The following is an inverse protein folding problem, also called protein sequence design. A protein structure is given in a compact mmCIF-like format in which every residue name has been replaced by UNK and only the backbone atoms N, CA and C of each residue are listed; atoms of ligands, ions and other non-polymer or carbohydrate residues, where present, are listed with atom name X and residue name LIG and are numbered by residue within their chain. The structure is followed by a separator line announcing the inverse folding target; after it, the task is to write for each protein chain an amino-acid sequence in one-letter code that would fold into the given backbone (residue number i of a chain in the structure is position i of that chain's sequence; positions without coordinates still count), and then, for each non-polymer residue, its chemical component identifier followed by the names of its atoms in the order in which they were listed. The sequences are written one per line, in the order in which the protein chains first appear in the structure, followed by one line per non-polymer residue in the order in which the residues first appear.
data_IF_218646178619
#
_entry.id   IF_218646178619
#
_cell.length_a   1.000
_cell.length_b   1.000
_cell.length_c   1.000
_cell.angle_alpha   90.00
_cell.angle_beta   90.00
_cell.angle_gamma   90.00
#
_symmetry.space_group_name_H-M   'P 1'
#
loop_
_entity.id
_entity.type
_entity.pdbx_description
1 polymer ?
#
# COMPACT_ATOMS: atom_id res chain seq x y z
N UNK A 1 45.46 -7.20 -18.93
CA UNK A 1 45.71 -6.80 -20.00
C UNK A 1 44.38 -5.45 -19.89
N UNK A 2 44.66 -4.58 -20.61
CA UNK A 2 44.32 -3.42 -19.85
C UNK A 2 43.02 -2.95 -21.05
N UNK A 3 41.90 -2.18 -21.08
CA UNK A 3 40.70 -1.95 -21.43
C UNK A 3 40.84 -1.13 -22.71
N UNK A 4 42.04 -0.51 -22.57
CA UNK A 4 41.93 0.19 -23.89
C UNK A 4 42.17 -0.32 -25.03
N UNK A 5 42.18 -1.89 -25.52
CA UNK A 5 41.97 -2.59 -26.42
C UNK A 5 41.16 -3.10 -27.16
N UNK A 6 39.28 -2.82 -25.98
CA UNK A 6 38.52 -3.00 -26.65
C UNK A 6 38.02 -2.23 -27.09
N UNK A 7 38.25 -0.98 -27.36
CA UNK A 7 37.70 0.14 -28.06
C UNK A 7 38.22 0.17 -29.88
N UNK A 8 38.61 -0.49 -30.35
CA UNK A 8 39.73 -0.58 -31.25
C UNK A 8 38.41 -1.36 -32.25
N UNK A 9 37.47 -2.15 -32.39
CA UNK A 9 37.21 -3.26 -33.35
C UNK A 9 35.95 -3.01 -32.90
N UNK A 10 34.98 -2.11 -33.90
CA UNK A 10 33.33 -2.66 -34.48
C UNK A 10 33.14 -1.31 -34.65
N UNK A 11 33.66 -0.71 -35.75
CA UNK A 11 32.84 0.47 -36.50
C UNK A 11 32.61 0.11 -38.32
N UNK A 12 31.46 0.08 -38.62
CA UNK A 12 31.35 0.80 -39.67
C UNK A 12 31.33 -1.05 -40.99
N UNK A 13 29.93 -1.10 -41.15
CA UNK A 13 30.05 -1.44 -42.43
C UNK A 13 28.53 -0.56 -42.78
N UNK A 14 28.42 0.15 -43.73
CA UNK A 14 27.31 0.98 -44.08
C UNK A 14 26.63 0.50 -45.30
N UNK A 15 25.42 0.20 -45.79
CA UNK A 15 24.29 -0.37 -46.83
C UNK A 15 22.78 0.92 -46.32
N UNK A 16 22.51 1.44 -47.62
CA UNK A 16 21.97 1.78 -47.80
C UNK A 16 20.89 1.80 -49.17
N UNK A 17 19.68 1.84 -49.33
CA UNK A 17 18.88 2.22 -50.03
C UNK A 17 17.55 1.38 -50.39
N UNK A 18 16.75 2.07 -49.64
CA UNK A 18 15.63 2.75 -50.49
C UNK A 18 14.35 2.20 -51.55
N UNK A 19 13.23 2.74 -51.43
CA UNK A 19 12.33 3.02 -52.54
C UNK A 19 10.85 2.70 -51.72
N UNK A 20 9.70 3.63 -51.59
CA UNK A 20 8.02 4.06 -51.26
C UNK A 20 7.33 3.20 -52.47
N UNK A 21 6.13 2.80 -51.65
CA UNK A 21 4.97 2.42 -52.80
C UNK A 21 3.66 2.82 -51.57
N UNK A 22 3.16 3.92 -51.83
CA UNK A 22 1.36 3.87 -51.45
C UNK A 22 0.63 3.47 -53.13
N UNK A 23 -0.63 3.22 -52.54
CA UNK A 23 -1.47 2.82 -53.66
C UNK A 23 -2.47 3.69 -53.26
N UNK A 24 -3.38 4.30 -53.66
CA UNK A 24 -4.70 4.37 -53.67
C UNK A 24 -6.09 3.40 -54.30
N UNK A 25 -7.45 3.48 -53.45
CA UNK A 25 -8.51 3.23 -54.52
C UNK A 25 -9.77 2.30 -53.73
N UNK A 26 -10.45 3.36 -53.08
CA UNK A 26 -11.72 3.56 -52.99
C UNK A 26 -12.99 2.60 -53.24
N UNK A 27 -14.26 2.19 -52.92
CA UNK A 27 -14.91 3.56 -52.28
C UNK A 27 -16.11 2.47 -51.32
N UNK A 28 -17.30 3.31 -50.57
CA UNK A 28 -17.59 3.47 -49.08
C UNK A 28 -18.47 2.09 -48.81
N UNK A 29 -18.71 1.19 -47.63
CA UNK A 29 -19.67 1.05 -47.14
C UNK A 29 -20.67 1.94 -45.96
N UNK A 30 -21.52 2.16 -46.15
CA UNK A 30 -22.50 2.43 -44.89
C UNK A 30 -23.10 2.45 -43.96
N UNK A 31 -22.48 2.64 -42.60
CA UNK A 31 -22.53 1.60 -41.80
C UNK A 31 -22.59 2.58 -40.93
N UNK A 32 -23.94 2.83 -40.34
CA UNK A 32 -24.88 3.38 -38.66
C UNK A 32 -23.01 3.34 -37.86
N UNK A 33 -22.80 4.61 -37.10
CA UNK A 33 -22.12 5.02 -35.85
C UNK A 33 -23.63 3.95 -35.01
N UNK A 34 -22.34 3.82 -34.22
CA UNK A 34 -22.73 2.97 -32.95
C UNK A 34 -23.23 3.81 -31.92
N UNK A 35 -24.63 3.82 -31.80
CA UNK A 35 -24.76 4.75 -30.29
C UNK A 35 -24.72 4.66 -29.32
N UNK A 36 -24.73 5.88 -28.52
CA UNK A 36 -23.90 5.96 -27.26
C UNK A 36 -23.89 4.70 -26.35
N UNK A 37 -23.22 3.76 -25.94
CA UNK A 37 -23.27 3.04 -24.76
C UNK A 37 -24.04 3.85 -23.40
N UNK A 38 -24.84 3.46 -22.58
CA UNK A 38 -25.54 4.67 -21.32
C UNK A 38 -24.66 4.84 -20.62
N UNK A 39 -24.37 5.34 -20.35
CA UNK A 39 -23.65 5.99 -19.14
C UNK A 39 -23.92 4.95 -17.78
N UNK A 40 -22.56 4.21 -17.07
CA UNK A 40 -22.38 3.45 -15.91
C UNK A 40 -22.82 4.57 -14.78
N UNK A 41 -24.46 4.99 -14.16
CA UNK A 41 -24.81 5.25 -13.21
C UNK A 41 -23.80 5.23 -12.23
N UNK A 42 -22.63 6.13 -11.97
CA UNK A 42 -22.06 6.22 -10.48
C UNK A 42 -22.74 6.68 -9.77
N UNK A 43 -23.44 5.40 -9.09
CA UNK A 43 -23.79 4.93 -7.84
C UNK A 43 -23.19 5.71 -6.79
N UNK A 44 -22.85 6.77 -6.66
CA UNK A 44 -21.80 7.29 -5.67
C UNK A 44 -23.19 7.37 -4.57
N UNK A 45 -23.14 6.51 -3.87
CA UNK A 45 -23.29 6.10 -2.37
C UNK A 45 -23.37 7.68 -2.08
N UNK A 46 -24.22 8.73 -1.81
CA UNK A 46 -23.99 9.83 -1.27
C UNK A 46 -24.12 9.42 0.18
N UNK A 47 -22.59 8.73 1.18
CA UNK A 47 -22.29 8.91 2.15
C UNK A 47 -22.45 10.59 2.69
N UNK A 48 -24.06 10.61 3.17
CA UNK A 48 -24.12 11.66 3.86
C UNK A 48 -23.05 11.90 4.94
N UNK A 49 -23.35 13.69 5.11
CA UNK A 49 -21.88 13.94 5.94
C UNK A 49 -22.78 14.04 7.40
N UNK A 50 -22.69 12.47 7.75
CA UNK A 50 -22.36 11.94 9.61
C UNK A 50 -20.81 12.11 9.64
N UNK A 51 -21.24 13.35 10.40
CA UNK A 51 -19.19 13.64 11.28
C UNK A 51 -19.13 12.12 11.12
N UNK A 52 -18.15 11.47 10.74
CA UNK A 52 -17.56 10.28 10.97
C UNK A 52 -16.76 10.23 12.65
N UNK A 53 -17.58 9.89 13.43
CA UNK A 53 -16.97 9.89 15.15
C UNK A 53 -16.47 8.37 14.61
N UNK A 54 -15.08 9.04 14.46
CA UNK A 54 -14.01 7.36 14.77
C UNK A 54 -14.37 6.79 16.22
N UNK A 55 -14.70 5.82 15.52
CA UNK A 55 -15.93 4.90 17.03
C UNK A 55 -14.81 4.59 17.57
N UNK A 56 -15.38 5.05 19.00
CA UNK A 56 -14.25 4.23 19.88
C UNK A 56 -14.57 3.01 20.18
N UNK A 57 -14.13 1.91 20.23
CA UNK A 57 -14.18 0.70 20.63
C UNK A 57 -14.75 0.11 21.74
N UNK A 58 -14.90 1.05 23.23
CA UNK A 58 -15.07 0.83 24.22
C UNK A 58 -14.21 0.90 24.58
N UNK A 59 -13.38 1.38 24.45
CA UNK A 59 -11.79 0.89 25.23
C UNK A 59 -11.45 2.06 25.86
N UNK A 60 -11.32 2.24 27.57
CA UNK A 60 -11.13 2.93 28.18
C UNK A 60 -9.17 4.23 27.69
N UNK A 61 -9.18 4.94 26.88
CA UNK A 61 -8.10 5.69 26.60
C UNK A 61 -6.85 5.86 27.47
N UNK A 62 -5.81 6.09 27.64
CA UNK A 62 -4.94 6.69 28.71
C UNK A 62 -5.65 8.27 28.45
N UNK A 63 -5.55 8.69 30.21
CA UNK A 63 -5.50 10.24 30.68
C UNK A 63 -4.35 10.59 30.26
N UNK A 64 -3.48 10.26 30.37
CA UNK A 64 -1.54 10.98 30.28
C UNK A 64 -1.38 11.28 28.76
N UNK A 65 -0.61 11.93 28.78
CA UNK A 65 -0.52 12.08 27.17
C UNK A 65 0.82 11.11 26.93
N UNK A 66 0.48 10.63 25.92
CA UNK A 66 1.27 9.76 24.96
C UNK A 66 1.48 10.12 23.65
N UNK A 67 2.39 9.35 23.31
CA UNK A 67 2.72 9.55 21.97
C UNK A 67 2.66 8.70 20.87
N UNK A 68 2.28 8.09 20.10
CA UNK A 68 2.14 7.08 18.43
C UNK A 68 3.46 7.43 17.83
N UNK A 69 4.71 6.49 18.22
CA UNK A 69 5.38 6.65 16.47
C UNK A 69 4.79 5.98 15.32
N UNK A 70 5.15 6.69 14.38
CA UNK A 70 3.88 5.74 12.97
C UNK A 70 5.04 6.03 11.99
N UNK A 71 5.34 5.40 11.02
CA UNK A 71 6.27 5.39 9.66
C UNK A 71 5.62 4.83 8.74
N UNK A 72 5.06 5.86 7.55
CA UNK A 72 4.54 4.86 6.27
C UNK A 72 5.21 5.63 5.14
N UNK A 73 4.64 5.34 3.48
CA UNK A 73 5.53 5.82 2.78
C UNK A 73 5.39 7.14 2.32
N UNK A 74 4.26 7.68 3.26
CA UNK A 74 4.00 9.00 2.39
C UNK A 74 3.46 9.46 1.23
N UNK A 75 2.58 8.44 0.64
CA UNK A 75 2.34 8.94 -0.50
C UNK A 75 0.86 8.72 -0.02
N UNK A 76 0.03 8.27 -1.37
CA UNK A 76 -1.82 8.85 -1.07
C UNK A 76 -2.11 8.58 0.32
N UNK A 77 -1.47 7.83 1.22
CA UNK A 77 -1.68 7.16 2.13
C UNK A 77 -1.79 8.60 3.52
N UNK A 78 -0.82 9.57 2.83
CA UNK A 78 -0.86 10.29 4.48
C UNK A 78 -1.68 11.15 3.86
N UNK A 79 -2.62 11.29 3.01
CA UNK A 79 -3.63 12.60 2.85
C UNK A 79 -4.32 11.70 3.80
N UNK A 80 -4.66 10.51 3.61
CA UNK A 80 -5.76 9.67 4.76
C UNK A 80 -5.30 9.82 6.48
N UNK A 81 -4.13 9.75 6.72
CA UNK A 81 -3.22 9.49 7.97
C UNK A 81 -3.08 10.98 8.64
N UNK A 82 -2.84 12.01 7.76
CA UNK A 82 -2.68 13.24 8.25
C UNK A 82 -4.17 13.43 8.79
N UNK A 83 -5.48 13.51 7.84
CA UNK A 83 -6.89 14.07 8.00
C UNK A 83 -7.19 13.19 9.47
N UNK A 84 -6.87 11.54 9.65
CA UNK A 84 -7.17 10.56 10.71
C UNK A 84 -6.42 11.17 11.84
N UNK A 85 -5.08 11.66 12.10
CA UNK A 85 -4.46 11.79 13.11
C UNK A 85 -4.81 13.26 13.79
N UNK A 86 -5.21 14.00 12.87
CA UNK A 86 -5.76 15.30 13.56
C UNK A 86 -7.21 15.30 13.81
N UNK A 87 -7.54 14.53 13.45
CA UNK A 87 -9.18 14.43 13.82
C UNK A 87 -9.27 13.46 15.22
N UNK A 88 -8.21 12.51 15.11
CA UNK A 88 -8.11 11.53 16.19
C UNK A 88 -7.47 13.04 17.81
N UNK A 89 -7.04 13.70 17.39
CA UNK A 89 -6.12 14.44 18.52
C UNK A 89 -6.99 15.35 18.62
N UNK A 90 -8.01 16.20 17.94
CA UNK A 90 -9.27 16.72 18.75
C UNK A 90 -9.91 16.01 19.57
N UNK A 91 -10.21 15.00 19.14
CA UNK A 91 -11.17 13.98 20.35
C UNK A 91 -10.21 13.99 21.49
N UNK A 92 -9.33 13.43 21.25
CA UNK A 92 -7.95 12.25 22.52
C UNK A 92 -7.03 13.54 22.44
N UNK A 93 -6.87 15.09 23.27
CA UNK A 93 -5.98 15.80 23.55
C UNK A 93 -4.45 15.59 23.73
N UNK A 94 -4.91 14.09 24.68
CA UNK A 94 -3.93 13.56 25.28
C UNK A 94 -3.29 12.26 24.44
N UNK A 95 -3.28 12.43 23.31
CA UNK A 95 -3.12 11.11 22.15
C UNK A 95 -1.95 11.85 20.99
N UNK A 96 -1.20 11.60 21.07
CA UNK A 96 -0.22 12.37 19.78
C UNK A 96 0.21 11.36 18.67
N UNK A 97 0.28 11.62 17.95
CA UNK A 97 0.77 10.67 16.51
C UNK A 97 2.26 11.59 15.68
N UNK A 98 3.50 10.98 15.97
CA UNK A 98 4.42 11.53 15.65
C UNK A 98 4.38 10.60 14.17
N UNK A 99 4.02 11.20 13.19
CA UNK A 99 4.11 10.28 11.99
C UNK A 99 5.34 10.94 10.73
N UNK A 100 5.94 10.02 10.72
CA UNK A 100 7.16 9.87 9.55
C UNK A 100 6.95 9.80 8.05
N UNK A 101 6.26 10.24 7.41
CA UNK A 101 6.06 10.09 6.25
C UNK A 101 7.28 10.02 5.31
N UNK A 102 7.82 8.96 5.22
CA UNK A 102 9.23 8.42 4.66
C UNK A 102 9.16 7.96 3.16
N UNK A 103 10.32 8.22 2.00
CA UNK A 103 10.29 7.31 1.09
C UNK A 103 10.15 6.33 1.10
N UNK A 104 10.25 4.47 0.52
CA UNK A 104 10.70 3.33 0.96
C UNK A 104 12.16 3.39 0.49
N UNK A 105 12.60 3.76 0.52
CA UNK A 105 14.30 3.47 0.24
C UNK A 105 14.62 4.31 1.68
N UNK A 106 14.06 4.82 2.51
CA UNK A 106 14.14 5.30 3.61
C UNK A 106 13.58 4.18 4.94
N UNK A 107 12.60 3.69 4.80
CA UNK A 107 11.71 3.24 5.48
C UNK A 107 12.29 1.38 5.29
N UNK A 108 13.36 1.28 3.76
CA UNK A 108 13.83 0.03 3.92
C UNK A 108 15.67 0.27 5.16
N UNK A 109 15.78 1.39 5.25
CA UNK A 109 17.09 1.61 6.10
C UNK A 109 16.74 1.69 7.67
N UNK A 110 15.61 3.21 8.06
CA UNK A 110 14.80 3.67 9.56
C UNK A 110 14.55 2.41 10.23
N UNK A 111 13.88 1.35 9.42
CA UNK A 111 13.13 0.39 10.34
C UNK A 111 13.30 -0.57 10.37
N UNK A 112 14.29 -1.37 10.07
CA UNK A 112 15.76 -2.24 10.23
C UNK A 112 16.53 -2.10 11.22
N UNK A 113 16.80 -0.60 10.95
CA UNK A 113 17.29 -0.23 11.98
C UNK A 113 17.33 0.01 13.31
N UNK A 114 16.02 0.55 13.37
CA UNK A 114 15.12 0.55 14.86
C UNK A 114 14.97 -0.67 15.14
N UNK A 115 14.37 -1.42 14.31
CA UNK A 115 14.32 -3.20 14.84
C UNK A 115 15.67 -3.74 15.77
N UNK A 116 16.23 -3.48 14.88
CA UNK A 116 17.74 -4.30 15.86
C UNK A 116 18.31 -3.05 16.95
N UNK A 117 18.26 -1.83 16.63
CA UNK A 117 18.40 -0.95 17.92
C UNK A 117 17.06 -1.36 19.27
N UNK A 118 16.32 -1.80 19.36
CA UNK A 118 15.00 -1.76 20.00
C UNK A 118 14.53 -0.45 20.12
N UNK A 119 14.48 0.57 18.64
CA UNK A 119 13.84 1.82 18.89
C UNK A 119 12.69 2.17 17.88
N UNK A 120 12.35 1.05 16.65
CA UNK A 120 11.77 1.13 16.11
C UNK A 120 10.39 1.49 16.45
N UNK A 121 9.64 2.55 15.13
CA UNK A 121 8.07 2.87 15.55
C UNK A 121 7.21 1.80 16.28
N UNK A 122 6.49 2.44 16.81
CA UNK A 122 4.69 1.41 17.44
C UNK A 122 4.37 0.87 16.17
N UNK A 123 4.24 1.83 15.16
CA UNK A 123 3.35 1.45 13.76
C UNK A 123 4.37 1.38 12.49
N UNK A 124 4.60 0.63 11.94
CA UNK A 124 5.70 0.89 10.77
C UNK A 124 4.93 0.27 9.28
N UNK A 125 5.34 0.65 7.96
CA UNK A 125 5.58 -0.05 7.26
C UNK A 125 6.53 -1.09 6.79
N UNK A 126 6.58 -2.35 7.13
CA UNK A 126 7.56 -3.20 6.81
C UNK A 126 8.30 -2.89 5.10
N UNK A 127 10.02 -2.96 5.15
CA UNK A 127 10.47 -2.86 4.07
C UNK A 127 9.83 -3.27 3.15
N UNK A 128 9.67 -3.11 1.36
CA UNK A 128 9.13 -4.32 0.35
C UNK A 128 10.47 -5.18 -0.29
N UNK A 129 11.68 -4.94 0.29
CA UNK A 129 12.79 -6.16 0.27
C UNK A 129 12.07 -7.13 1.16
N UNK A 130 10.66 -7.08 1.95
CA UNK A 130 10.81 -8.26 3.37
C UNK A 130 9.13 -8.41 3.20
N UNK A 131 9.09 -9.77 3.38
CA UNK A 131 7.76 -10.16 3.08
C UNK A 131 7.19 -10.45 4.60
N UNK A 132 5.78 -10.08 5.37
CA UNK A 132 5.03 -9.92 6.80
C UNK A 132 5.99 -11.48 7.48
N UNK A 133 5.59 -12.25 6.75
CA UNK A 133 5.93 -13.82 6.95
C UNK A 133 7.40 -13.98 8.19
N UNK A 134 8.74 -12.92 7.00
CA UNK A 134 10.07 -12.48 7.56
C UNK A 134 9.85 -11.75 8.40
N UNK A 135 9.47 -11.01 9.00
CA UNK A 135 8.81 -10.39 9.82
C UNK A 135 8.62 -10.62 11.12
N UNK A 136 7.13 -11.40 11.46
CA UNK A 136 7.22 -12.05 12.01
C UNK A 136 7.61 -13.30 12.53
N UNK A 137 8.55 -14.21 11.46
CA UNK A 137 9.36 -15.03 12.33
C UNK A 137 10.47 -14.32 12.99
N UNK A 138 11.26 -13.05 12.46
CA UNK A 138 12.50 -12.82 12.82
C UNK A 138 12.46 -12.15 14.30
N UNK A 139 10.88 -12.12 14.68
CA UNK A 139 10.29 -11.40 15.68
C UNK A 139 10.30 -9.52 15.54
N UNK A 140 9.73 -9.29 14.68
CA UNK A 140 9.56 -7.65 14.60
C UNK A 140 8.85 -6.86 14.92
N UNK A 141 7.57 -8.15 15.25
CA UNK A 141 6.18 -7.55 15.37
C UNK A 141 5.48 -8.40 16.23
N UNK A 142 4.55 -8.02 16.89
CA UNK A 142 3.57 -8.28 17.77
C UNK A 142 2.55 -8.70 17.37
N UNK A 143 2.04 -10.08 17.46
CA UNK A 143 0.46 -10.45 17.13
C UNK A 143 -0.84 -9.45 17.54
N UNK A 144 -1.61 -8.98 16.53
CA UNK A 144 -2.40 -8.22 17.00
C UNK A 144 -3.27 -8.27 18.04
N UNK A 145 -3.74 -10.08 18.40
CA UNK A 145 -4.53 -10.07 19.00
C UNK A 145 -3.96 -10.64 20.46
N UNK A 146 -2.91 -10.28 20.88
CA UNK A 146 -2.01 -9.59 22.08
C UNK A 146 -2.28 -8.09 22.49
N UNK A 147 -2.57 -7.68 21.84
CA UNK A 147 -2.54 -6.04 21.72
C UNK A 147 -4.25 -5.65 21.96
N UNK A 148 -5.07 -5.90 21.20
CA UNK A 148 -6.46 -5.48 20.87
C UNK A 148 -7.18 -5.89 21.93
N UNK A 149 -8.46 -6.05 22.77
CA UNK A 149 -8.81 -6.50 23.38
C UNK A 149 -10.15 -6.91 22.66
N UNK A 150 -10.65 -8.53 23.16
CA UNK A 150 -12.04 -8.64 22.25
C UNK A 150 -11.57 -8.91 20.69
N UNK A 151 -10.39 -9.39 20.52
CA UNK A 151 -9.73 -9.73 19.12
C UNK A 151 -11.22 -9.99 17.97
N UNK A 152 -11.47 -10.95 18.81
CA UNK A 152 -12.03 -11.89 18.03
C UNK A 152 -13.39 -11.13 17.43
N UNK A 153 -14.20 -10.43 17.95
CA UNK A 153 -15.44 -9.07 17.89
C UNK A 153 -14.74 -7.96 16.93
N UNK A 154 -13.55 -7.62 17.34
CA UNK A 154 -13.03 -6.56 16.73
C UNK A 154 -12.69 -7.00 14.72
N UNK A 155 -12.17 -8.23 15.17
CA UNK A 155 -11.92 -9.31 13.67
C UNK A 155 -12.75 -9.28 12.46
N UNK A 156 -13.96 -9.27 13.43
CA UNK A 156 -15.29 -9.66 12.93
C UNK A 156 -16.15 -8.39 12.22
N UNK A 157 -15.42 -7.36 12.19
CA UNK A 157 -16.44 -6.37 11.89
C UNK A 157 -15.67 -5.70 10.38
N UNK A 158 -14.41 -6.72 10.33
CA UNK A 158 -13.98 -6.69 8.64
C UNK A 158 -14.84 -7.20 8.18
N UNK A 159 -15.03 -7.25 6.49
CA UNK A 159 -15.74 -7.81 5.34
C UNK A 159 -14.92 -9.26 5.46
N UNK A 160 -14.83 -10.49 4.86
CA UNK A 160 -14.98 -11.82 4.83
C UNK A 160 -13.43 -11.74 3.61
N UNK A 161 -12.44 -11.88 3.84
CA UNK A 161 -11.18 -11.90 3.23
C UNK A 161 -10.33 -11.33 2.66
N UNK A 162 -10.99 -9.91 4.21
CA UNK A 162 -9.55 -9.35 4.54
C UNK A 162 -8.52 -9.93 5.25
N UNK A 163 -8.75 -10.85 6.04
CA UNK A 163 -8.00 -11.47 6.87
C UNK A 163 -7.37 -12.99 6.17
N UNK A 164 -6.18 -13.03 5.94
CA UNK A 164 -6.29 -14.30 4.66
C UNK A 164 -4.72 -14.97 5.71
N UNK A 165 -4.91 -16.52 5.74
CA UNK A 165 -3.79 -17.41 6.15
C UNK A 165 -2.73 -16.90 5.23
N UNK A 166 -1.11 -17.16 5.79
CA UNK A 166 0.13 -16.91 5.26
C UNK A 166 -0.04 -15.64 4.53
N UNK A 167 -0.91 -14.51 4.56
CA UNK A 167 -0.46 -13.12 4.40
C UNK A 167 -0.49 -12.00 5.51
N UNK A 168 -2.24 -12.12 5.85
CA UNK A 168 -1.94 -11.32 7.28
C UNK A 168 -1.87 -12.09 8.56
N UNK A 169 -2.63 -13.68 8.64
CA UNK A 169 -1.93 -14.50 9.28
C UNK A 169 -1.19 -15.16 9.52
N UNK A 170 -0.46 -15.83 10.32
CA UNK A 170 0.77 -16.05 10.55
C UNK A 170 0.30 -17.54 12.22
N UNK A 171 0.80 -18.36 12.06
CA UNK A 171 0.67 -18.75 13.54
C UNK A 171 -0.30 -19.01 14.32
N UNK A 172 -1.73 -18.99 13.84
CA UNK A 172 -3.04 -18.91 14.11
C UNK A 172 -3.15 -17.51 14.62
N UNK A 173 -2.49 -16.16 14.55
CA UNK A 173 -2.36 -15.37 15.11
C UNK A 173 -2.49 -14.19 13.48
N UNK A 174 -3.32 -12.89 14.35
CA UNK A 174 -2.75 -11.60 12.88
C UNK A 174 -2.10 -11.26 13.00
N UNK A 175 -1.15 -10.80 12.60
CA UNK A 175 -0.01 -9.73 12.39
C UNK A 175 -0.13 -8.10 11.77
N UNK A 176 -0.86 -7.91 10.08
CA UNK A 176 -1.22 -6.74 9.88
C UNK A 176 -2.71 -6.65 9.30
N UNK A 177 -2.83 -4.99 9.21
CA UNK A 177 -3.66 -4.79 9.24
C UNK A 177 -3.89 -4.29 7.42
N UNK A 178 -4.74 -4.62 6.56
CA UNK A 178 -4.67 -4.28 5.38
C UNK A 178 -5.49 -2.80 5.02
N UNK A 179 -4.26 -2.08 4.88
CA UNK A 179 -4.73 -0.50 4.95
C UNK A 179 -4.88 -0.18 3.59
N UNK A 180 -4.74 -1.07 2.38
CA UNK A 180 -4.81 -1.02 1.03
C UNK A 180 -5.30 -2.47 0.24
N UNK A 181 -6.02 -2.42 -0.91
CA UNK A 181 -6.01 -3.71 -1.30
C UNK A 181 -4.67 -4.28 -2.17
N UNK A 182 -4.18 -5.61 -1.98
CA UNK A 182 -3.40 -5.85 -2.66
C UNK A 182 -3.87 -7.07 -3.61
N UNK A 183 -4.41 -6.78 -4.61
CA UNK A 183 -5.24 -7.69 -5.08
C UNK A 183 -3.94 -8.66 -6.23
N UNK A 184 -4.05 -10.02 -5.50
CA UNK A 184 -3.14 -10.30 -7.11
C UNK A 184 -3.82 -11.07 -8.10
N UNK A 185 -2.73 -10.42 -8.86
CA UNK A 185 -3.14 -10.43 -10.22
C UNK A 185 -2.51 -11.18 -10.88
N UNK A 186 -1.45 -12.30 -10.49
CA UNK A 186 -0.72 -13.04 -11.17
C UNK A 186 -0.68 -14.20 -10.46
N UNK A 187 -2.47 -15.10 -10.80
CA UNK A 187 -3.01 -16.09 -10.26
C UNK A 187 -2.76 -17.74 -11.36
N UNK A 188 -2.34 -18.84 -11.33
CA UNK A 188 -2.50 -19.87 -12.15
C UNK A 188 -3.64 -20.90 -11.42
N UNK A 189 -4.95 -20.91 -11.45
CA UNK A 189 -5.83 -21.83 -11.18
C UNK A 189 -5.88 -22.63 -11.76
N UNK A 190 -5.95 -23.87 -11.51
CA UNK A 190 -6.78 -25.06 -11.58
C UNK A 190 -7.92 -25.49 -11.61
#
# INVERSE_FOLDING_TARGET
MNRREFLRWSALTAGMAAAAACAPGAPPSSGEAPAAAPAASSGGSAAAEAEAQIGLSGIQLPTEPVTLRWVDSGDQKAVFWNQFFARYHEMHPNIEFAYDALPWNEIAQVVPLGVRNGTAHDVFQIPLSMTAAQAVNEGWVAAMDDIIPNFQEWKAGFPDGVFVPGVTDFNGKTYTIPITSNKRYGTHLL
#
